data_IF_384953804586
#
_entry.id   IF_384953804586
#
_cell.length_a   1.000
_cell.length_b   1.000
_cell.length_c   1.000
_cell.angle_alpha   90.00
_cell.angle_beta   90.00
_cell.angle_gamma   90.00
#
_symmetry.space_group_name_H-M   'P 1'
#
loop_
_entity.id
_entity.type
_entity.pdbx_description
1 polymer ?
#
# COMPACT_ATOMS: atom_id res chain seq x y z
N UNK A 1 13.88 73.22 49.45
CA UNK A 1 13.45 71.71 49.02
C UNK A 1 13.78 71.41 47.40
N UNK A 2 13.82 69.97 47.19
CA UNK A 2 14.18 69.23 46.02
C UNK A 2 13.72 69.49 45.07
N UNK A 3 13.72 69.15 43.36
CA UNK A 3 14.41 67.68 43.36
C UNK A 3 15.25 67.36 42.41
N UNK A 4 15.75 65.99 42.46
CA UNK A 4 16.67 65.38 41.74
C UNK A 4 16.38 64.59 40.59
N UNK A 5 16.98 64.56 39.52
CA UNK A 5 17.03 64.14 38.15
C UNK A 5 18.03 62.50 38.09
N UNK A 6 17.71 61.34 38.25
CA UNK A 6 18.38 60.18 38.25
C UNK A 6 18.53 60.12 36.51
N UNK A 7 19.71 60.27 36.04
CA UNK A 7 20.24 59.89 35.23
C UNK A 7 20.55 58.17 35.32
N UNK A 8 19.47 57.33 34.31
CA UNK A 8 19.31 56.07 33.93
C UNK A 8 19.37 55.88 32.06
N UNK A 9 20.36 54.96 32.16
CA UNK A 9 20.49 53.94 31.19
C UNK A 9 21.28 53.99 29.85
N UNK A 10 22.68 53.61 30.34
CA UNK A 10 23.65 53.37 29.29
C UNK A 10 24.43 52.33 29.01
N UNK A 11 24.11 51.13 30.44
CA UNK A 11 24.85 49.87 30.64
C UNK A 11 23.93 48.63 30.13
N UNK A 12 22.78 49.08 29.58
CA UNK A 12 21.56 47.65 29.97
C UNK A 12 21.98 47.05 28.25
N UNK A 13 21.75 48.18 27.19
CA UNK A 13 21.47 47.82 25.62
C UNK A 13 22.77 46.65 25.25
N UNK A 14 24.07 47.01 25.73
CA UNK A 14 25.17 45.73 25.20
C UNK A 14 25.72 45.03 25.66
N UNK A 15 24.66 44.17 27.00
CA UNK A 15 24.76 43.32 27.49
C UNK A 15 23.65 42.15 27.14
N UNK A 16 22.82 42.76 26.61
CA UNK A 16 21.26 42.44 26.14
C UNK A 16 21.79 41.97 24.64
N UNK A 17 22.33 42.62 23.60
CA UNK A 17 22.55 41.92 22.46
C UNK A 17 23.51 41.00 22.36
N UNK A 18 24.19 40.82 23.15
CA UNK A 18 25.24 39.76 23.79
C UNK A 18 24.82 38.49 24.04
N UNK A 19 23.51 38.88 24.85
CA UNK A 19 23.25 37.65 25.29
C UNK A 19 21.59 37.07 24.36
N UNK A 20 21.51 38.22 23.39
CA UNK A 20 20.68 38.18 22.41
C UNK A 20 20.93 36.93 21.16
N UNK A 21 22.53 37.19 21.05
CA UNK A 21 22.88 36.35 19.74
C UNK A 21 23.77 35.13 20.52
N UNK A 22 23.94 34.81 21.69
CA UNK A 22 24.29 33.66 22.10
C UNK A 22 22.71 32.97 22.31
N UNK A 23 21.79 33.07 22.47
CA UNK A 23 20.47 31.98 22.67
C UNK A 23 19.85 32.20 21.02
N UNK A 24 19.95 32.89 20.43
CA UNK A 24 19.52 32.49 18.74
C UNK A 24 20.76 31.33 17.84
N UNK A 25 22.31 31.08 18.05
CA UNK A 25 22.99 30.61 18.22
C UNK A 25 22.74 29.39 18.65
N UNK A 26 22.21 28.81 19.86
CA UNK A 26 21.37 27.57 20.72
C UNK A 26 20.34 27.73 19.88
N UNK A 27 19.15 28.23 19.58
CA UNK A 27 18.15 28.28 19.13
C UNK A 27 18.24 27.62 17.80
N UNK A 28 19.33 28.13 17.02
CA UNK A 28 19.67 27.20 15.54
C UNK A 28 20.66 25.72 15.65
N UNK A 29 21.08 25.71 16.95
CA UNK A 29 21.86 24.44 17.12
C UNK A 29 21.37 23.67 17.80
N UNK A 30 19.88 23.80 18.43
CA UNK A 30 18.75 22.92 18.54
C UNK A 30 17.97 22.72 17.39
N UNK A 31 17.33 23.47 16.66
CA UNK A 31 16.25 23.36 15.14
C UNK A 31 17.40 23.01 14.37
N UNK A 32 18.68 22.48 14.03
CA UNK A 32 19.80 21.57 13.37
C UNK A 32 19.64 19.94 13.73
N UNK A 33 19.69 19.95 15.10
CA UNK A 33 19.62 19.01 15.83
C UNK A 33 18.32 18.53 15.77
N UNK A 34 17.23 18.94 16.00
CA UNK A 34 15.80 18.72 15.31
C UNK A 34 15.57 17.76 13.94
N UNK A 35 16.03 18.78 13.25
CA UNK A 35 16.35 18.45 12.23
C UNK A 35 16.79 17.08 11.61
N UNK A 36 17.91 17.20 12.41
CA UNK A 36 18.97 15.80 11.35
C UNK A 36 17.99 14.25 12.19
N UNK A 37 17.05 15.05 13.65
CA UNK A 37 16.90 13.64 14.18
C UNK A 37 15.29 13.28 13.08
N UNK A 38 14.51 14.09 12.94
CA UNK A 38 13.13 14.08 11.93
C UNK A 38 13.72 13.19 11.02
N UNK A 39 14.68 13.71 10.22
CA UNK A 39 15.24 13.38 8.67
C UNK A 39 15.82 11.78 9.25
N UNK A 40 16.44 11.32 9.92
CA UNK A 40 16.52 9.84 10.55
C UNK A 40 15.43 9.24 10.82
N UNK A 41 14.40 9.98 11.47
CA UNK A 41 13.15 8.92 11.45
C UNK A 41 12.14 8.98 10.40
N UNK A 42 12.01 9.91 9.50
CA UNK A 42 11.31 9.66 7.70
C UNK A 42 12.60 9.02 7.35
N UNK A 43 13.98 8.69 7.29
CA UNK A 43 14.65 7.61 6.63
C UNK A 43 14.67 5.81 6.99
N UNK A 44 14.51 5.97 8.34
CA UNK A 44 13.77 4.60 8.83
C UNK A 44 12.53 4.29 8.76
N UNK A 45 11.32 5.42 8.62
CA UNK A 45 10.00 5.01 8.39
C UNK A 45 10.05 4.63 6.72
N UNK A 46 10.55 5.12 6.14
CA UNK A 46 10.79 5.20 4.66
C UNK A 46 11.17 3.88 4.15
N UNK A 47 12.38 3.28 4.99
CA UNK A 47 13.03 2.00 4.75
C UNK A 47 12.00 0.90 5.02
N UNK A 48 11.43 1.08 6.25
CA UNK A 48 9.83 0.05 6.67
C UNK A 48 8.83 0.35 5.79
N UNK A 49 8.60 1.74 5.04
CA UNK A 49 7.34 1.27 4.06
C UNK A 49 8.09 0.51 2.81
N UNK A 50 9.38 0.90 2.23
CA UNK A 50 9.95 -0.05 1.09
C UNK A 50 9.95 -1.45 1.23
N UNK A 51 10.46 -1.62 2.98
CA UNK A 51 10.65 -3.00 2.78
C UNK A 51 9.25 -3.59 3.12
N UNK A 52 8.21 -3.26 3.65
CA UNK A 52 6.55 -3.67 3.94
C UNK A 52 6.71 -4.20 1.95
N UNK A 53 6.46 -3.06 0.99
CA UNK A 53 6.05 -2.85 0.12
C UNK A 53 6.54 -3.96 -0.90
N UNK A 54 7.73 -4.02 -0.98
CA UNK A 54 8.72 -5.51 -1.28
C UNK A 54 8.06 -6.79 -1.01
N UNK A 55 7.69 -6.84 0.43
CA UNK A 55 7.06 -7.96 0.59
C UNK A 55 5.70 -8.31 0.34
N UNK A 56 4.96 -6.78 -0.08
CA UNK A 56 3.93 -7.45 -0.92
C UNK A 56 3.83 -7.60 -1.95
N UNK A 57 4.81 -6.92 -2.63
CA UNK A 57 5.39 -7.12 -4.42
C UNK A 57 5.96 -8.81 -4.73
N UNK A 58 6.31 -9.49 -3.63
CA UNK A 58 6.81 -10.84 -4.15
C UNK A 58 5.45 -11.66 -4.44
N UNK A 59 5.15 -11.74 -5.61
CA UNK A 59 4.16 -12.75 -5.73
C UNK A 59 3.80 -14.10 -5.03
N UNK A 60 3.59 -14.36 -4.09
CA UNK A 60 3.33 -15.52 -3.51
C UNK A 60 2.86 -16.74 -4.33
N UNK A 61 4.22 -17.40 -4.52
CA UNK A 61 4.03 -18.37 -5.99
C UNK A 61 2.50 -19.50 -4.80
N UNK A 62 0.98 -18.88 -5.44
CA UNK A 62 0.14 -19.50 -5.43
C UNK A 62 0.23 -20.91 -6.17
N UNK A 63 0.11 -21.96 -5.54
CA UNK A 63 0.29 -23.11 -5.22
C UNK A 63 -0.71 -23.01 -7.05
N UNK A 64 -0.09 -23.64 -7.95
CA UNK A 64 -0.92 -23.70 -9.07
C UNK A 64 -2.05 -24.52 -9.03
N UNK A 65 -3.27 -24.17 -9.30
CA UNK A 65 -4.77 -24.72 -9.37
C UNK A 65 -4.67 -25.27 -10.81
N UNK A 66 -4.95 -26.67 -10.71
CA UNK A 66 -5.24 -27.47 -12.24
C UNK A 66 -6.24 -26.94 -12.63
N UNK A 67 -6.86 -26.98 -13.96
CA UNK A 67 -7.77 -26.25 -14.41
C UNK A 67 -8.77 -27.68 -14.47
N UNK A 68 -10.23 -27.33 -14.10
CA UNK A 68 -11.36 -28.06 -13.87
C UNK A 68 -11.35 -29.12 -15.46
N UNK A 69 -11.80 -29.99 -15.16
CA UNK A 69 -11.74 -31.53 -16.11
C UNK A 69 -12.98 -31.14 -17.25
N UNK A 70 -12.59 -31.01 -18.91
CA UNK A 70 -13.88 -31.17 -19.77
C UNK A 70 -15.44 -31.35 -19.15
N UNK A 71 -15.97 -31.30 -19.64
CA UNK A 71 -18.09 -31.67 -19.10
C UNK A 71 -18.83 -31.67 -20.06
N UNK A 72 -19.18 -33.10 -20.84
CA UNK A 72 -19.58 -33.39 -21.61
C UNK A 72 -21.30 -33.13 -22.03
N UNK A 73 -21.90 -32.91 -20.56
CA UNK A 73 -22.99 -33.23 -20.26
C UNK A 73 -24.15 -33.78 -19.56
N UNK A 74 -23.24 -34.76 -18.89
CA UNK A 74 -23.45 -35.79 -18.52
C UNK A 74 -24.23 -35.28 -17.13
N UNK A 75 -25.11 -36.20 -16.51
CA UNK A 75 -26.08 -36.05 -15.03
C UNK A 75 -25.34 -35.93 -14.22
N UNK A 76 -24.38 -37.22 -14.02
CA UNK A 76 -23.79 -37.77 -12.92
C UNK A 76 -21.96 -36.52 -12.48
N UNK A 77 -21.49 -36.03 -13.88
CA UNK A 77 -20.81 -35.04 -13.60
C UNK A 77 -20.74 -33.93 -13.24
N UNK A 78 -22.15 -33.49 -13.28
CA UNK A 78 -22.46 -32.06 -13.31
C UNK A 78 -21.92 -31.46 -11.88
N UNK A 79 -22.51 -32.20 -10.59
CA UNK A 79 -21.91 -31.68 -9.44
C UNK A 79 -20.82 -31.69 -9.15
N UNK A 80 -20.13 -32.45 -9.65
CA UNK A 80 -18.21 -32.51 -9.61
C UNK A 80 -17.27 -31.07 -10.20
N UNK A 81 -18.01 -31.08 -11.80
CA UNK A 81 -17.82 -30.06 -12.34
C UNK A 81 -17.97 -28.38 -12.03
N UNK A 82 -18.91 -28.15 -11.23
CA UNK A 82 -19.68 -27.01 -11.02
C UNK A 82 -18.96 -26.78 -9.88
N UNK A 83 -18.69 -27.91 -8.88
CA UNK A 83 -17.76 -27.55 -7.47
C UNK A 83 -16.12 -27.42 -8.11
N UNK A 84 -15.58 -27.64 -9.21
CA UNK A 84 -14.28 -27.58 -9.61
C UNK A 84 -14.20 -26.64 -10.15
N UNK A 85 -15.17 -26.46 -11.01
CA UNK A 85 -15.19 -24.76 -11.68
C UNK A 85 -15.26 -23.60 -10.66
N UNK A 86 -16.01 -23.54 -9.55
CA UNK A 86 -16.31 -22.59 -8.61
C UNK A 86 -14.87 -22.18 -7.75
N UNK A 87 -14.20 -23.50 -7.65
CA UNK A 87 -13.08 -23.25 -6.42
C UNK A 87 -11.93 -22.40 -7.52
N UNK A 88 -11.82 -22.88 -9.28
CA UNK A 88 -10.86 -21.80 -10.20
C UNK A 88 -11.18 -21.05 -9.86
N UNK A 89 -12.30 -20.42 -10.13
CA UNK A 89 -12.69 -18.98 -10.83
C UNK A 89 -12.50 -18.11 -9.28
N UNK A 90 -12.31 -18.55 -8.04
CA UNK A 90 -12.49 -17.86 -7.02
C UNK A 90 -11.24 -17.99 -6.48
N UNK A 91 -10.13 -18.78 -7.21
CA UNK A 91 -8.81 -19.08 -6.67
C UNK A 91 -7.81 -17.98 -7.53
N UNK A 92 -8.22 -17.75 -8.73
CA UNK A 92 -7.70 -16.66 -9.76
C UNK A 92 -8.63 -15.51 -10.44
N UNK A 93 -8.86 -14.77 -9.11
CA UNK A 93 -9.75 -13.55 -9.59
C UNK A 93 -8.66 -12.39 -10.35
N UNK A 94 -7.44 -12.25 -10.28
CA UNK A 94 -6.58 -11.94 -11.33
C UNK A 94 -6.60 -11.87 -12.57
N UNK A 95 -7.19 -13.60 -13.17
CA UNK A 95 -6.91 -13.76 -14.54
C UNK A 95 -8.22 -13.71 -14.94
N UNK A 96 -9.05 -13.70 -14.12
CA UNK A 96 -10.73 -13.56 -14.55
C UNK A 96 -11.43 -12.73 -13.75
N UNK A 97 -10.87 -11.75 -13.86
CA UNK A 97 -11.56 -10.46 -13.03
C UNK A 97 -13.28 -9.72 -13.14
N UNK A 98 -13.57 -10.13 -14.26
CA UNK A 98 -14.79 -10.07 -14.67
C UNK A 98 -15.92 -10.87 -14.99
N UNK A 99 -17.58 -11.18 -14.64
CA UNK A 99 -18.36 -11.99 -15.58
C UNK A 99 -17.76 -12.68 -16.94
N UNK A 100 -17.84 -11.93 -17.96
CA UNK A 100 -17.53 -12.38 -19.20
C UNK A 100 -16.25 -12.99 -19.29
N UNK A 101 -15.26 -13.26 -18.76
CA UNK A 101 -14.01 -13.38 -18.84
C UNK A 101 -13.86 -15.30 -18.22
N UNK A 102 -15.40 -14.82 -16.93
CA UNK A 102 -15.61 -16.39 -16.38
C UNK A 102 -15.91 -16.88 -17.02
N UNK A 103 -17.16 -16.64 -18.11
CA UNK A 103 -18.13 -17.25 -18.56
C UNK A 103 -17.16 -17.47 -19.64
N UNK A 104 -16.47 -16.72 -20.56
CA UNK A 104 -15.07 -17.58 -21.35
C UNK A 104 -14.73 -18.12 -21.34
N UNK A 105 -14.14 -18.61 -20.29
CA UNK A 105 -13.41 -19.24 -19.35
C UNK A 105 -14.31 -20.80 -18.93
N UNK A 106 -15.50 -20.88 -18.28
CA UNK A 106 -16.44 -21.88 -18.31
C UNK A 106 -16.73 -22.67 -19.81
N UNK A 107 -16.76 -21.59 -20.32
CA UNK A 107 -17.46 -22.43 -22.01
C UNK A 107 -15.80 -23.14 -22.37
N UNK A 108 -14.71 -22.82 -22.27
CA UNK A 108 -13.50 -23.36 -22.52
C UNK A 108 -13.51 -24.92 -21.62
N UNK A 109 -14.23 -24.84 -20.72
CA UNK A 109 -14.14 -26.55 -20.28
C UNK A 109 -15.67 -27.01 -20.33
N UNK A 110 -16.34 -26.57 -21.24
CA UNK A 110 -17.20 -27.65 -22.27
C UNK A 110 -17.04 -28.38 -23.25
N UNK A 111 -17.40 -29.40 -23.34
CA UNK A 111 -17.49 -30.82 -24.75
C UNK A 111 -18.42 -31.14 -24.86
N UNK A 112 -18.75 -31.88 -25.86
CA UNK A 112 -19.52 -32.58 -26.45
C UNK A 112 -21.10 -32.32 -26.67
N UNK A 113 -21.89 -33.09 -25.91
CA UNK A 113 -23.20 -32.17 -25.85
C UNK A 113 -23.71 -31.00 -25.04
N UNK A 114 -22.60 -30.63 -23.86
CA UNK A 114 -22.59 -29.47 -23.49
C UNK A 114 -22.18 -28.49 -24.38
N UNK A 115 -21.55 -28.72 -25.02
CA UNK A 115 -20.74 -27.71 -25.40
C UNK A 115 -21.56 -27.04 -26.69
N UNK A 116 -22.19 -27.77 -27.44
CA UNK A 116 -23.13 -28.04 -28.40
C UNK A 116 -24.73 -27.29 -27.69
N UNK A 117 -24.97 -27.35 -26.58
CA UNK A 117 -26.13 -26.43 -26.26
C UNK A 117 -25.71 -25.32 -25.51
N UNK A 118 -24.84 -25.35 -25.61
CA UNK A 118 -23.79 -23.95 -25.09
C UNK A 118 -23.22 -23.01 -26.36
N UNK A 119 -23.23 -23.57 -27.30
CA UNK A 119 -22.90 -22.77 -28.53
C UNK A 119 -24.39 -22.28 -28.91
N UNK A 120 -24.20 -20.79 -29.16
CA UNK A 120 -25.45 -20.03 -30.10
C UNK A 120 -25.75 -20.80 -31.00
N UNK A 121 -26.89 -21.17 -31.03
CA UNK A 121 -27.48 -21.48 -32.12
C UNK A 121 -28.19 -19.86 -32.76
N UNK A 122 -26.84 -18.89 -32.97
CA UNK A 122 -27.18 -17.70 -33.43
C UNK A 122 -26.36 -17.91 -35.23
#
# INVERSE_FOLDING_TARGET
MAPQTPTTGSGQQAQDTGTTMQQMQDALEQLNTKIAALEAENAHMQGLVNEAYAKLEKPRDKAKLEAPAKYDGGREGLTGFLTQMRVYLQYYPEKLPDESSKVVFASSRLEGKALRWFEPSL
#
